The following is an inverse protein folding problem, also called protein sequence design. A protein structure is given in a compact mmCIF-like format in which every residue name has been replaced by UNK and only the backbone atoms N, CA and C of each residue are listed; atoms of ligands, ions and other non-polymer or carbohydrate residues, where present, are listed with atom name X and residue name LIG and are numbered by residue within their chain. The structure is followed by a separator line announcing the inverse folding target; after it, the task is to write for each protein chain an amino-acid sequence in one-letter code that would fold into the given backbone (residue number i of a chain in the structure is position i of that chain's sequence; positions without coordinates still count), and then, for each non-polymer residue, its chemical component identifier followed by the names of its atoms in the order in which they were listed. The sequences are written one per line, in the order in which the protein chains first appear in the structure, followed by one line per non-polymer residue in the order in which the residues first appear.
data_IF_400725631812
#
_entry.id   IF_400725631812
#
_cell.length_a   1.000
_cell.length_b   1.000
_cell.length_c   1.000
_cell.angle_alpha   90.00
_cell.angle_beta   90.00
_cell.angle_gamma   90.00
#
_symmetry.space_group_name_H-M   'P 1'
#
loop_
_entity.id
_entity.type
_entity.pdbx_description
1 polymer ?
#
# COMPACT_ATOMS: atom_id res chain seq x y z
N UNK A 1 16.96 -31.33 -3.39
CA UNK A 1 16.16 -31.82 -2.02
C UNK A 1 15.32 -30.89 -1.64
N UNK A 2 14.17 -30.55 -1.34
CA UNK A 2 12.51 -29.72 -1.27
C UNK A 2 12.98 -28.66 -1.16
N UNK A 3 11.99 -27.81 -2.87
CA UNK A 3 10.98 -27.60 -2.49
C UNK A 3 10.12 -26.80 -1.45
N UNK A 4 10.15 -25.42 -1.29
CA UNK A 4 9.52 -24.92 -0.62
C UNK A 4 8.84 -23.28 -1.63
N UNK A 5 7.64 -23.94 -2.60
CA UNK A 5 6.94 -23.11 -3.16
C UNK A 5 6.19 -22.69 -1.97
N UNK A 6 6.71 -21.77 -1.31
CA UNK A 6 6.01 -20.78 -0.65
C UNK A 6 5.38 -20.04 -1.54
N UNK A 7 3.83 -20.59 -1.69
CA UNK A 7 2.25 -19.30 -2.44
C UNK A 7 2.18 -19.01 -1.32
N UNK A 8 2.75 -18.10 -0.36
CA UNK A 8 2.71 -17.50 0.52
C UNK A 8 0.61 -17.06 0.47
N UNK A 9 -0.34 -17.60 0.74
CA UNK A 9 -1.54 -16.58 1.05
C UNK A 9 -0.91 -15.61 2.42
N UNK A 10 -0.24 -14.80 2.37
CA UNK A 10 -0.02 -14.06 3.48
C UNK A 10 -1.27 -13.43 3.63
N UNK A 11 -1.66 -12.89 4.65
CA UNK A 11 -2.69 -11.75 5.30
C UNK A 11 -1.59 -10.60 4.64
N UNK A 12 -1.86 -10.06 3.68
CA UNK A 12 -1.11 -8.34 3.24
C UNK A 12 -1.71 -7.31 3.84
N UNK A 13 -0.81 -6.42 4.21
CA UNK A 13 -1.26 -5.07 4.63
C UNK A 13 -1.44 -4.28 3.50
N UNK A 14 -2.24 -2.83 3.46
CA UNK A 14 -2.46 -2.23 2.75
C UNK A 14 -2.23 -0.57 3.29
N UNK A 15 -1.32 -0.05 3.08
CA UNK A 15 -1.85 1.48 3.18
C UNK A 15 -2.64 2.65 2.84
N UNK A 16 -3.81 2.65 3.60
CA UNK A 16 -4.49 3.47 3.19
C UNK A 16 -4.80 4.83 3.23
N UNK A 17 -4.79 5.90 2.25
CA UNK A 17 -4.61 7.21 2.21
C UNK A 17 -5.78 7.41 1.86
N UNK A 18 -6.81 8.14 2.73
CA UNK A 18 -8.18 8.92 2.96
C UNK A 18 -7.84 10.40 2.45
N UNK A 19 -8.47 10.57 1.71
CA UNK A 19 -8.32 12.16 1.16
C UNK A 19 -9.16 13.42 1.97
N UNK A 20 -9.05 14.20 2.23
CA UNK A 20 -9.87 15.28 2.91
C UNK A 20 -10.65 15.96 2.13
N UNK A 21 -10.57 16.18 1.07
CA UNK A 21 -11.68 16.33 -0.32
C UNK A 21 -11.32 16.12 -1.57
N UNK A 22 -12.62 15.28 -1.95
CA UNK A 22 -12.77 15.39 -3.39
C UNK A 22 -11.40 14.10 -4.34
N UNK A 23 -10.71 14.49 -4.09
CA UNK A 23 -9.60 12.96 -4.30
C UNK A 23 -10.14 11.93 -4.33
N UNK A 24 -9.61 10.72 -4.82
CA UNK A 24 -9.84 9.02 -4.65
C UNK A 24 -8.91 9.02 -3.44
N UNK A 25 -8.87 7.70 -2.91
CA UNK A 25 -8.22 7.00 -1.71
C UNK A 25 -7.35 6.19 -2.77
N UNK A 26 -6.10 6.13 -2.00
CA UNK A 26 -5.06 5.87 -2.59
C UNK A 26 -4.29 4.43 -1.50
N UNK A 27 -4.51 3.88 -2.21
CA UNK A 27 -3.93 2.47 -1.53
C UNK A 27 -2.56 1.37 -1.84
N UNK A 28 -1.54 1.49 -1.28
CA UNK A 28 -0.50 0.85 -1.24
C UNK A 28 0.04 -0.53 -0.57
N UNK A 29 0.51 -1.49 -1.33
CA UNK A 29 0.74 -2.64 -0.15
C UNK A 29 2.28 -2.08 0.08
N UNK A 30 2.04 -2.82 1.94
CA UNK A 30 2.76 -2.59 3.01
C UNK A 30 3.10 -3.63 3.79
N UNK A 31 3.60 -3.42 4.88
CA UNK A 31 4.36 -4.34 5.75
C UNK A 31 3.07 -4.41 6.64
N UNK A 32 3.39 -5.16 7.90
CA UNK A 32 2.53 -5.19 9.08
C UNK A 32 3.12 -3.63 10.02
N UNK A 33 3.93 -3.05 9.50
CA UNK A 33 4.55 -1.52 10.66
C UNK A 33 3.87 -0.57 9.36
N UNK A 34 3.42 -0.73 8.23
CA UNK A 34 2.80 0.22 7.27
C UNK A 34 3.84 1.23 6.75
N UNK A 35 5.07 0.27 6.31
CA UNK A 35 5.97 0.44 4.86
C UNK A 35 6.07 0.13 3.65
N UNK A 36 5.96 0.70 2.95
CA UNK A 36 5.82 0.54 1.52
C UNK A 36 6.94 0.50 1.20
N UNK A 37 7.23 -0.98 -0.10
CA UNK A 37 8.29 -0.95 -0.55
C UNK A 37 8.11 0.01 -1.76
N UNK A 38 9.15 0.76 -1.88
CA UNK A 38 9.33 1.52 -2.95
C UNK A 38 9.80 0.85 -4.64
N UNK A 39 10.32 0.07 -3.92
CA UNK A 39 11.33 -0.73 -5.51
C UNK A 39 10.63 -2.35 -6.17
N UNK A 40 9.26 -2.15 -5.04
CA UNK A 40 8.22 -2.94 -6.10
C UNK A 40 7.17 -2.16 -6.36
N UNK A 41 7.26 -1.22 -6.19
CA UNK A 41 6.06 -0.26 -6.92
C UNK A 41 6.65 0.22 -8.21
N UNK A 42 5.72 -0.11 -9.02
CA UNK A 42 5.86 0.89 -10.91
C UNK A 42 6.21 2.14 -10.61
N UNK A 43 6.83 2.56 -11.59
CA UNK A 43 6.83 4.30 -11.53
C UNK A 43 5.80 5.25 -11.47
N UNK A 44 4.73 5.08 -11.78
CA UNK A 44 3.91 5.53 -11.19
C UNK A 44 2.68 5.63 -9.96
N UNK A 45 2.94 4.16 -9.31
CA UNK A 45 2.41 4.16 -7.65
C UNK A 45 3.68 4.62 -7.30
N UNK A 46 5.11 4.57 -7.60
CA UNK A 46 5.67 5.59 -6.69
C UNK A 46 5.37 6.93 -6.82
N UNK A 47 5.18 7.20 -7.49
CA UNK A 47 4.94 8.82 -7.75
C UNK A 47 3.53 9.45 -7.49
N UNK A 48 2.79 8.30 -6.84
CA UNK A 48 1.45 8.91 -6.55
C UNK A 48 1.85 8.57 -4.42
N UNK A 49 2.64 7.55 -4.65
CA UNK A 49 2.82 7.31 -3.11
C UNK A 49 3.55 8.37 -2.73
N UNK A 50 4.31 9.07 -3.75
CA UNK A 50 5.49 10.07 -2.53
C UNK A 50 4.75 11.57 -2.78
N UNK A 51 3.88 11.73 -3.53
CA UNK A 51 2.72 12.78 -3.64
C UNK A 51 1.88 12.46 -2.08
N UNK A 52 1.15 11.41 -2.18
CA UNK A 52 0.36 11.32 -0.71
C UNK A 52 1.35 11.49 0.25
N UNK A 53 2.39 11.00 0.28
CA UNK A 53 2.85 11.28 1.96
C UNK A 53 3.68 12.72 1.94
N UNK A 54 3.51 13.35 1.01
CA UNK A 54 3.87 14.77 0.88
C UNK A 54 2.91 15.73 1.24
N UNK A 55 1.31 15.43 0.94
CA UNK A 55 0.49 16.00 1.09
C UNK A 55 -0.91 15.48 2.17
N UNK A 56 0.06 14.61 2.67
CA UNK A 56 -0.59 14.40 4.07
C UNK A 56 -0.73 15.49 5.36
N UNK A 57 -1.90 15.33 5.76
CA UNK A 57 -2.75 17.28 6.57
C UNK A 57 -2.83 18.27 5.91
N UNK A 58 -2.77 18.35 4.51
CA UNK A 58 -2.99 19.02 3.46
C UNK A 58 -3.99 18.45 2.94
N UNK A 59 -3.87 17.49 1.53
CA UNK A 59 -5.27 16.53 1.05
C UNK A 59 -5.36 15.14 1.30
N UNK A 60 -4.44 14.87 2.25
CA UNK A 60 -5.00 13.51 2.63
C UNK A 60 -4.71 13.64 4.33
N UNK A 61 -5.44 12.65 5.15
CA UNK A 61 -5.06 12.13 6.00
C UNK A 61 -4.03 11.81 6.51
N UNK A 62 -3.30 11.52 7.90
CA UNK A 62 -2.88 10.33 8.03
C UNK A 62 -2.80 9.01 7.81
N UNK A 63 -2.03 7.82 6.97
CA UNK A 63 -2.51 6.72 6.42
C UNK A 63 -2.87 6.11 7.92
N UNK A 64 -3.49 4.84 7.40
CA UNK A 64 -3.92 3.72 8.01
C UNK A 64 -3.70 2.52 7.34
N UNK A 65 -2.83 1.65 8.35
CA UNK A 65 -2.35 0.11 7.77
C UNK A 65 -3.80 -0.57 8.19
N UNK A 66 -4.26 -1.31 7.25
CA UNK A 66 -5.23 -2.43 6.82
C UNK A 66 -5.01 -3.19 7.00
N UNK A 67 -5.10 -4.73 7.35
CA UNK A 67 -5.38 -5.67 7.60
C UNK A 67 -6.17 -6.43 5.78
N UNK A 68 -5.46 -6.60 4.78
CA UNK A 68 -5.82 -6.65 3.56
C UNK A 68 -5.83 -8.25 3.01
N UNK A 69 -6.75 -9.12 2.65
CA UNK A 69 -6.85 -10.09 2.17
C UNK A 69 -6.26 -9.68 0.60
N UNK A 70 -5.54 -9.66 0.44
CA UNK A 70 -4.84 -10.00 -0.92
C UNK A 70 -5.14 -10.69 -1.63
N UNK A 71 -6.43 -10.95 -2.31
CA UNK A 71 -6.52 -12.09 -3.83
C UNK A 71 -5.76 -11.65 -4.52
N UNK A 72 -4.77 -12.11 -4.85
CA UNK A 72 -4.12 -12.26 -5.87
C UNK A 72 -5.08 -12.85 -7.45
N UNK A 73 -5.66 -11.02 -7.67
CA UNK A 73 -6.22 -11.47 -8.55
C UNK A 73 -5.91 -10.00 -9.94
N UNK A 74 -4.92 -10.68 -10.76
CA UNK A 74 -4.95 -10.52 -12.12
C UNK A 74 -3.51 -10.96 -12.39
#
# INVERSE_FOLDING_TARGET
MADISTTGHGTGFLLCFSPIRGDPPLEFPCDSQGHVDLDALNDHDRTEYLAARALIGHSFLCPLVSAGMLIATR
#
